data_IF_607464296421
#
_entry.id   IF_607464296421
#
_cell.length_a   1.000
_cell.length_b   1.000
_cell.length_c   1.000
_cell.angle_alpha   90.00
_cell.angle_beta   90.00
_cell.angle_gamma   90.00
#
_symmetry.space_group_name_H-M   'P 1'
#
loop_
_entity.id
_entity.type
_entity.pdbx_description
1 polymer ?
#
# COMPACT_ATOMS: atom_id res chain seq x y z
N UNK A 1 -24.88 -20.97 20.50
CA UNK A 1 -25.27 -21.90 21.45
C UNK A 1 -23.47 -21.51 22.53
N UNK A 2 -23.96 -21.19 23.51
CA UNK A 2 -22.05 -20.53 24.11
C UNK A 2 -22.21 -21.58 25.12
N UNK A 3 -21.15 -22.10 25.17
CA UNK A 3 -20.50 -23.13 25.90
C UNK A 3 -19.91 -23.13 27.24
N UNK A 4 -20.39 -23.20 28.01
CA UNK A 4 -19.77 -22.74 29.85
C UNK A 4 -18.33 -23.00 29.60
N UNK A 5 -17.55 -24.21 29.60
CA UNK A 5 -16.29 -24.71 29.21
C UNK A 5 -16.09 -25.53 28.15
N UNK A 6 -14.92 -24.74 27.00
CA UNK A 6 -13.92 -26.10 26.60
C UNK A 6 -12.93 -26.12 27.49
N UNK A 7 -12.49 -27.83 27.40
CA UNK A 7 -11.65 -28.19 28.10
C UNK A 7 -10.94 -29.18 26.77
N UNK A 8 -9.57 -28.47 26.44
CA UNK A 8 -8.57 -28.88 25.63
C UNK A 8 -7.09 -29.70 25.97
N UNK A 9 -7.39 -30.78 26.54
CA UNK A 9 -6.38 -31.23 27.34
C UNK A 9 -5.93 -32.97 27.19
N UNK A 10 -6.13 -32.94 25.76
CA UNK A 10 -5.48 -34.43 25.36
C UNK A 10 -4.44 -34.25 24.88
N UNK A 11 -4.33 -35.60 24.32
CA UNK A 11 -3.10 -35.63 23.54
C UNK A 11 -3.02 -34.47 22.04
N UNK A 12 -1.83 -34.35 21.55
CA UNK A 12 -1.53 -33.15 20.81
C UNK A 12 -2.49 -34.27 19.48
N UNK A 13 -3.04 -33.85 18.50
CA UNK A 13 -4.01 -34.34 17.32
C UNK A 13 -2.90 -34.84 16.57
N UNK A 14 -2.57 -36.06 15.97
CA UNK A 14 -1.30 -36.14 14.93
C UNK A 14 -2.23 -36.18 13.66
N UNK A 15 -3.39 -36.40 13.32
CA UNK A 15 -4.30 -36.42 12.28
C UNK A 15 -5.48 -35.35 12.29
N UNK A 16 -5.90 -34.85 11.40
CA UNK A 16 -6.95 -34.08 11.13
C UNK A 16 -6.86 -32.43 11.63
N UNK A 17 -7.48 -31.83 11.55
CA UNK A 17 -7.83 -30.16 11.76
C UNK A 17 -8.36 -29.92 13.10
N UNK A 18 -8.39 -28.89 14.05
CA UNK A 18 -9.37 -28.62 15.05
C UNK A 18 -9.75 -27.40 14.74
N UNK A 19 -10.96 -27.25 14.34
CA UNK A 19 -11.44 -26.12 14.24
C UNK A 19 -12.16 -25.51 14.65
N UNK A 20 -12.22 -24.53 15.50
CA UNK A 20 -13.23 -23.76 16.52
C UNK A 20 -13.73 -22.56 16.14
N UNK A 21 -14.08 -22.29 14.96
CA UNK A 21 -14.56 -21.07 14.05
C UNK A 21 -15.86 -20.46 14.60
N UNK A 22 -15.67 -19.45 14.97
CA UNK A 22 -17.51 -19.36 15.31
C UNK A 22 -17.93 -19.54 16.62
N UNK A 23 -17.05 -19.93 17.52
CA UNK A 23 -17.31 -21.03 18.65
C UNK A 23 -17.15 -19.98 19.89
N UNK A 24 -18.37 -19.85 21.06
CA UNK A 24 -17.58 -19.25 21.94
C UNK A 24 -17.92 -19.83 23.14
N UNK A 25 -17.00 -19.78 24.09
CA UNK A 25 -16.58 -20.52 25.48
C UNK A 25 -16.70 -19.07 26.65
N UNK A 26 -17.34 -19.61 27.57
CA UNK A 26 -16.78 -18.73 28.11
C UNK A 26 -15.07 -19.54 29.25
N UNK A 27 -14.89 -20.09 29.56
CA UNK A 27 -13.37 -21.06 30.09
C UNK A 27 -13.26 -21.92 28.97
N UNK A 28 -11.72 -21.70 29.03
CA UNK A 28 -10.67 -22.07 28.04
C UNK A 28 -9.95 -22.80 28.36
N UNK A 29 -10.15 -24.02 28.88
CA UNK A 29 -8.92 -24.89 29.64
C UNK A 29 -8.55 -25.93 29.08
N UNK A 30 -6.89 -25.11 29.08
CA UNK A 30 -5.72 -25.98 27.71
C UNK A 30 -4.61 -25.94 28.43
N UNK A 31 -3.66 -27.15 27.56
CA UNK A 31 -2.57 -27.46 27.85
C UNK A 31 -1.49 -26.78 26.68
N UNK A 32 -0.34 -26.45 26.89
CA UNK A 32 0.45 -26.12 25.86
C UNK A 32 0.95 -26.83 24.46
N UNK A 33 1.03 -27.92 25.23
CA UNK A 33 1.39 -29.52 24.18
C UNK A 33 0.30 -29.84 23.35
N UNK A 34 -0.95 -29.28 24.09
CA UNK A 34 -2.62 -30.13 23.55
C UNK A 34 -2.93 -29.98 22.20
N UNK A 35 -2.20 -28.56 21.63
CA UNK A 35 -2.90 -27.84 20.46
C UNK A 35 -1.88 -28.75 19.30
N UNK A 36 -2.90 -28.99 18.26
CA UNK A 36 -2.43 -29.14 17.49
C UNK A 36 -1.14 -28.04 16.29
N UNK A 37 -0.14 -28.46 15.38
CA UNK A 37 0.91 -27.76 14.79
C UNK A 37 0.35 -26.40 13.68
N UNK A 38 1.07 -25.34 13.28
CA UNK A 38 0.52 -24.54 11.92
C UNK A 38 -0.10 -24.86 11.01
N UNK A 39 -0.97 -24.74 10.60
CA UNK A 39 -2.19 -24.71 9.64
C UNK A 39 -2.85 -25.99 10.05
N UNK A 40 -3.15 -26.25 11.01
CA UNK A 40 -4.09 -27.47 11.34
C UNK A 40 -5.20 -27.01 12.54
N UNK A 41 -5.12 -25.81 12.94
CA UNK A 41 -5.67 -25.37 13.69
C UNK A 41 -7.08 -23.62 13.01
N UNK A 42 -7.96 -23.56 13.03
CA UNK A 42 -8.58 -22.93 12.63
C UNK A 42 -9.29 -21.93 13.77
N UNK A 43 -9.21 -20.65 13.77
CA UNK A 43 -10.26 -19.88 14.59
C UNK A 43 -10.53 -18.50 14.37
N UNK A 44 -11.04 -18.12 13.33
CA UNK A 44 -12.26 -17.57 12.86
C UNK A 44 -13.46 -17.52 13.76
N UNK A 45 -13.39 -16.30 14.18
CA UNK A 45 -14.30 -16.01 15.00
C UNK A 45 -14.70 -16.56 16.21
N UNK A 46 -13.45 -17.69 16.89
CA UNK A 46 -13.26 -17.93 17.89
C UNK A 46 -13.39 -17.17 19.44
N UNK A 47 -14.10 -16.92 20.32
CA UNK A 47 -14.57 -15.90 21.22
C UNK A 47 -14.41 -16.93 22.79
N UNK A 48 -12.99 -16.31 23.29
CA UNK A 48 -13.14 -16.73 25.11
C UNK A 48 -13.29 -16.15 25.62
N UNK A 49 -13.62 -16.14 27.22
CA UNK A 49 -13.35 -15.30 28.25
C UNK A 49 -12.48 -15.14 29.17
N UNK A 50 -12.37 -16.48 29.50
CA UNK A 50 -11.41 -16.88 30.30
C UNK A 50 -10.25 -17.74 30.37
N UNK A 51 -9.14 -17.62 30.83
CA UNK A 51 -7.96 -18.82 30.27
C UNK A 51 -7.82 -19.43 31.46
N UNK A 52 -7.32 -20.62 31.39
CA UNK A 52 -7.17 -21.05 32.68
C UNK A 52 -6.04 -22.82 32.38
N UNK A 53 -5.17 -22.32 31.95
CA UNK A 53 -4.01 -23.22 31.78
C UNK A 53 -3.50 -24.31 32.54
N UNK A 54 -3.38 -25.63 32.23
CA UNK A 54 -3.20 -26.27 33.06
C UNK A 54 -1.88 -26.81 32.74
N UNK A 55 -1.12 -26.28 33.85
CA UNK A 55 0.87 -26.25 34.17
C UNK A 55 1.38 -25.11 33.22
N UNK A 56 2.77 -25.27 33.02
CA UNK A 56 3.22 -23.71 32.58
C UNK A 56 2.58 -23.12 31.00
N UNK A 57 1.98 -22.68 30.77
CA UNK A 57 1.45 -21.86 29.94
C UNK A 57 2.46 -20.46 29.42
N UNK A 58 3.79 -20.39 29.32
CA UNK A 58 4.33 -19.26 28.86
C UNK A 58 4.20 -18.36 27.94
N UNK A 59 3.48 -16.93 27.69
CA UNK A 59 3.44 -16.12 26.51
C UNK A 59 3.76 -16.54 25.14
N UNK A 60 5.25 -16.76 25.08
CA UNK A 60 5.73 -17.12 24.03
C UNK A 60 4.96 -18.22 23.32
N UNK A 61 4.73 -19.34 24.03
CA UNK A 61 4.09 -20.30 23.58
C UNK A 61 2.45 -20.01 22.90
N UNK A 62 1.77 -19.34 23.94
CA UNK A 62 0.47 -18.93 23.71
C UNK A 62 0.67 -18.03 22.02
N UNK A 63 1.39 -17.21 22.11
CA UNK A 63 1.42 -16.32 20.89
C UNK A 63 2.02 -17.22 19.39
N UNK A 64 2.75 -18.30 19.58
CA UNK A 64 2.72 -19.60 18.85
C UNK A 64 1.08 -20.54 18.33
N UNK A 65 0.46 -20.80 19.49
CA UNK A 65 -0.73 -21.30 19.58
C UNK A 65 -1.63 -20.69 18.45
N UNK A 66 -1.71 -18.57 18.90
CA UNK A 66 -2.07 -17.61 17.74
C UNK A 66 -1.44 -17.76 16.35
N UNK A 67 -0.10 -17.70 16.64
CA UNK A 67 -0.04 -17.83 15.02
C UNK A 67 -0.39 -19.18 14.22
N UNK A 68 -0.26 -20.37 14.98
CA UNK A 68 -0.96 -21.27 14.49
C UNK A 68 -1.78 -21.69 14.22
N UNK A 69 -2.88 -20.49 14.37
CA UNK A 69 -4.51 -20.98 13.85
C UNK A 69 -5.24 -20.35 12.80
N UNK A 70 -4.24 -19.62 11.63
CA UNK A 70 -4.39 -19.22 10.71
C UNK A 70 -3.04 -19.33 9.57
N UNK A 71 -2.91 -20.21 8.76
CA UNK A 71 -1.91 -20.16 7.36
C UNK A 71 -1.74 -18.73 7.01
N UNK A 72 -2.55 -18.10 6.96
CA UNK A 72 -2.50 -16.49 6.93
C UNK A 72 -2.34 -15.77 7.58
N UNK A 73 -2.25 -14.27 7.86
CA UNK A 73 -1.91 -13.49 9.23
C UNK A 73 -3.12 -13.36 8.74
N UNK A 74 -3.55 -13.42 10.39
CA UNK A 74 -5.40 -12.78 11.28
C UNK A 74 -5.20 -11.64 12.25
N UNK A 75 -5.48 -10.52 12.42
CA UNK A 75 -5.35 -9.90 13.54
C UNK A 75 -6.63 -10.35 14.64
N UNK A 76 -7.13 -11.09 14.30
CA UNK A 76 -8.40 -11.13 15.22
C UNK A 76 -7.84 -11.59 16.21
N UNK A 77 -7.07 -12.99 16.29
CA UNK A 77 -6.85 -13.88 17.25
C UNK A 77 -6.35 -13.14 18.50
N UNK A 78 -5.50 -12.54 17.65
CA UNK A 78 -4.12 -11.42 18.94
C UNK A 78 -4.93 -10.66 19.57
N UNK A 79 -5.98 -9.90 19.24
CA UNK A 79 -6.82 -9.13 19.43
C UNK A 79 -7.44 -9.66 20.75
N UNK A 80 -8.02 -10.29 20.46
CA UNK A 80 -8.53 -11.86 21.43
C UNK A 80 -8.13 -12.00 22.65
N UNK A 81 -6.89 -12.74 22.01
CA UNK A 81 -5.73 -12.92 23.70
C UNK A 81 -5.32 -11.68 24.41
N UNK A 82 -5.12 -10.35 23.92
CA UNK A 82 -4.44 -9.28 24.54
C UNK A 82 -6.08 -9.04 25.56
N UNK A 83 -7.04 -8.53 24.70
CA UNK A 83 -8.22 -8.59 25.25
C UNK A 83 -8.81 -9.40 27.32
N UNK A 84 -8.01 -10.95 26.89
CA UNK A 84 -8.37 -11.75 27.79
C UNK A 84 -7.53 -11.73 28.73
N UNK A 85 -6.26 -11.35 28.27
CA UNK A 85 -5.12 -11.11 29.19
C UNK A 85 -5.16 -9.36 29.77
N UNK A 86 -5.90 -8.76 29.91
CA UNK A 86 -6.01 -7.28 30.22
C UNK A 86 -7.20 -7.83 31.27
N UNK A 87 -8.32 -8.15 31.18
CA UNK A 87 -9.42 -8.24 31.96
C UNK A 87 -8.99 -9.25 32.87
N UNK A 88 -7.75 -10.18 32.80
CA UNK A 88 -7.11 -11.08 33.97
C UNK A 88 -6.37 -10.55 34.55
N UNK A 89 -5.92 -8.99 34.25
CA UNK A 89 -4.32 -8.15 35.40
C UNK A 89 -3.26 -8.44 34.24
N UNK A 90 -3.30 -8.94 33.17
CA UNK A 90 -2.05 -9.20 33.07
C UNK A 90 -1.93 -8.16 31.66
N UNK A 91 -1.64 -6.73 32.14
CA UNK A 91 -1.45 -5.68 31.12
C UNK A 91 -0.13 -6.15 30.37
N UNK A 92 0.79 -6.35 30.55
CA UNK A 92 2.28 -6.14 30.50
C UNK A 92 2.34 -7.35 29.03
N UNK A 93 1.67 -8.85 29.52
CA UNK A 93 1.41 -9.72 28.56
C UNK A 93 0.82 -9.33 27.60
N UNK A 94 -0.36 -8.51 27.78
CA UNK A 94 -1.28 -8.31 26.79
C UNK A 94 -0.45 -6.84 25.44
N UNK A 95 -0.09 -6.30 26.42
CA UNK A 95 0.51 -5.38 25.66
C UNK A 95 2.17 -5.55 24.70
N UNK A 96 2.71 -6.94 24.93
CA UNK A 96 3.75 -7.56 24.64
C UNK A 96 2.59 -8.39 22.86
N UNK A 97 1.44 -8.94 23.47
CA UNK A 97 1.07 -9.45 22.37
C UNK A 97 0.13 -8.56 20.71
N UNK A 98 0.39 -7.42 21.77
CA UNK A 98 -0.21 -6.13 20.72
C UNK A 98 1.18 -5.95 19.64
N UNK A 99 1.99 -5.72 20.16
CA UNK A 99 3.57 -5.86 19.85
C UNK A 99 3.77 -7.06 18.90
N UNK A 100 3.68 -8.01 19.31
CA UNK A 100 3.85 -9.60 18.38
C UNK A 100 2.96 -9.27 16.98
N UNK A 101 1.89 -8.73 17.56
CA UNK A 101 0.59 -8.69 16.17
C UNK A 101 1.27 -7.72 15.45
N UNK A 102 1.76 -6.23 15.32
CA UNK A 102 2.34 -5.38 14.92
C UNK A 102 3.66 -6.62 14.05
N UNK A 103 4.57 -6.63 14.72
CA UNK A 103 5.69 -7.29 14.29
C UNK A 103 4.94 -8.60 13.30
N UNK A 104 4.26 -8.99 13.36
CA UNK A 104 3.50 -10.16 12.14
C UNK A 104 3.21 -9.43 11.09
N UNK A 105 2.75 -8.46 11.58
CA UNK A 105 1.83 -7.83 10.49
C UNK A 105 2.80 -7.22 9.31
N UNK A 106 4.11 -6.69 9.87
CA UNK A 106 5.12 -6.17 9.19
C UNK A 106 6.06 -7.44 8.45
N UNK A 107 5.92 -8.42 8.68
CA UNK A 107 6.38 -9.62 8.19
C UNK A 107 5.64 -10.45 6.73
N UNK A 108 4.12 -9.96 7.21
CA UNK A 108 3.25 -10.89 6.60
C UNK A 108 2.87 -9.72 5.31
N UNK A 109 3.42 -8.21 5.12
CA UNK A 109 3.30 -7.77 3.91
C UNK A 109 4.11 -7.75 3.42
N UNK A 110 3.76 -8.49 2.13
CA UNK A 110 4.68 -8.61 0.95
C UNK A 110 5.56 -7.49 0.28
N UNK A 111 6.81 -7.64 0.18
CA UNK A 111 7.21 -6.32 -0.28
C UNK A 111 6.83 -6.25 -1.48
N UNK A 112 6.42 -7.72 -2.44
CA UNK A 112 5.32 -7.03 -3.35
C UNK A 112 4.16 -6.44 -3.52
N UNK A 113 3.53 -6.47 -2.47
CA UNK A 113 2.13 -5.83 -2.26
C UNK A 113 2.40 -3.96 -1.70
N UNK A 114 3.37 -3.71 -1.25
CA UNK A 114 4.34 -2.84 -0.71
C UNK A 114 4.88 -1.97 -1.84
N UNK A 115 4.74 -2.47 -2.92
CA UNK A 115 5.32 -2.06 -4.06
C UNK A 115 4.29 -1.93 -5.26
N UNK A 116 3.10 -2.65 -5.19
CA UNK A 116 2.11 -2.87 -5.83
C UNK A 116 1.03 -1.76 -5.45
N UNK A 117 1.00 -1.51 -4.08
CA UNK A 117 0.20 -0.36 -3.30
C UNK A 117 0.56 1.19 -3.80
N UNK A 118 2.02 0.76 -3.80
CA UNK A 118 2.74 1.97 -4.79
C UNK A 118 1.96 1.78 -6.13
N UNK A 119 2.63 1.66 -6.68
CA UNK A 119 1.29 1.33 -7.85
C UNK A 119 0.10 1.42 -8.19
N UNK A 120 -0.80 0.64 -7.21
CA UNK A 120 -2.12 1.10 -7.51
C UNK A 120 -2.63 2.53 -6.69
N UNK A 121 -1.51 2.90 -5.72
CA UNK A 121 -2.05 4.44 -5.60
C UNK A 121 -1.71 5.63 -6.86
N UNK A 122 -0.70 4.85 -7.62
CA UNK A 122 -0.07 5.44 -8.65
C UNK A 122 -1.40 5.46 -9.84
N UNK A 123 -1.94 4.39 -9.73
CA UNK A 123 -3.31 4.30 -10.80
C UNK A 123 -4.71 4.78 -10.31
N UNK A 124 -5.08 4.73 -9.16
CA UNK A 124 -5.95 4.58 -8.70
C UNK A 124 -6.38 6.07 -7.58
N UNK A 125 -5.89 7.01 -7.37
CA UNK A 125 -5.50 8.38 -6.78
C UNK A 125 -5.86 9.49 -7.98
N UNK A 126 -6.62 9.19 -8.98
CA UNK A 126 -6.79 9.72 -10.39
C UNK A 126 -8.04 10.73 -9.35
N UNK A 127 -8.55 10.94 -8.60
CA UNK A 127 -9.25 11.60 -7.45
C UNK A 127 -8.31 13.18 -6.79
N UNK A 128 -8.45 14.27 -7.31
CA UNK A 128 -8.82 15.17 -6.32
C UNK A 128 -7.51 16.28 -6.12
N UNK A 129 -6.72 17.17 -6.80
CA UNK A 129 -6.10 17.93 -6.51
C UNK A 129 -5.45 18.96 -7.49
N UNK A 130 -5.88 19.81 -8.09
CA UNK A 130 -5.27 20.37 -8.99
C UNK A 130 -3.86 20.72 -9.25
N UNK A 131 -3.05 20.77 -7.89
CA UNK A 131 -1.72 21.04 -7.63
C UNK A 131 -0.74 19.91 -7.72
N UNK A 132 -1.16 18.63 -8.32
CA UNK A 132 -0.29 17.52 -8.96
C UNK A 132 -0.37 17.64 -9.87
N UNK A 133 -1.11 18.19 -11.04
CA UNK A 133 -0.92 18.29 -12.60
C UNK A 133 0.21 19.69 -12.70
N UNK A 134 0.03 20.65 -11.95
CA UNK A 134 1.27 21.42 -11.79
C UNK A 134 2.52 20.88 -11.39
N UNK A 135 2.55 19.88 -10.39
CA UNK A 135 3.89 18.97 -10.06
C UNK A 135 4.35 18.10 -11.54
N UNK A 136 3.57 17.13 -12.31
CA UNK A 136 4.12 16.76 -13.42
C UNK A 136 4.54 17.49 -14.70
N UNK A 137 3.82 18.66 -14.29
CA UNK A 137 4.55 19.86 -15.38
C UNK A 137 5.64 20.00 -15.19
N UNK A 138 5.87 20.29 -14.30
CA UNK A 138 7.01 20.85 -13.72
C UNK A 138 8.22 19.41 -13.88
N UNK A 139 7.86 18.24 -13.77
CA UNK A 139 8.78 16.92 -14.01
C UNK A 139 9.18 16.88 -15.20
N UNK A 140 7.95 16.64 -16.05
CA UNK A 140 8.37 16.59 -17.84
C UNK A 140 8.96 17.56 -18.49
N UNK A 141 8.86 19.15 -17.52
CA UNK A 141 9.58 20.01 -18.03
C UNK A 141 10.92 19.78 -18.30
N UNK A 142 11.03 19.49 -16.87
CA UNK A 142 12.50 19.44 -16.28
C UNK A 142 13.34 18.12 -16.99
N UNK A 143 12.63 16.67 -17.66
CA UNK A 143 13.11 15.86 -18.27
C UNK A 143 13.10 16.16 -19.61
N UNK A 144 12.43 17.40 -19.92
CA UNK A 144 12.23 17.31 -21.40
C UNK A 144 13.64 18.18 -21.44
N UNK A 145 13.91 19.44 -20.62
CA UNK A 145 14.98 20.55 -21.06
C UNK A 145 16.25 19.42 -20.78
N UNK A 146 16.37 18.97 -19.67
CA UNK A 146 17.74 17.89 -19.59
C UNK A 146 18.21 16.76 -20.85
N UNK A 147 17.14 16.18 -21.36
CA UNK A 147 16.85 15.16 -22.96
C UNK A 147 17.40 16.26 -23.85
N UNK A 148 16.38 17.50 -24.22
CA UNK A 148 16.70 18.69 -25.72
C UNK A 148 17.97 19.05 -25.30
N UNK A 149 18.87 19.35 -23.61
CA UNK A 149 19.85 19.63 -23.53
C UNK A 149 21.00 18.95 -24.15
N UNK A 150 20.89 17.27 -24.12
CA UNK A 150 21.99 16.54 -24.45
C UNK A 150 22.71 16.84 -25.93
N UNK A 151 21.52 17.16 -26.59
CA UNK A 151 22.06 17.67 -28.23
C UNK A 151 21.24 18.83 -28.82
N UNK A 152 22.16 19.74 -29.64
CA UNK A 152 21.91 20.16 -30.19
C UNK A 152 21.15 20.17 -31.34
N UNK A 153 20.10 20.80 -31.58
CA UNK A 153 19.50 20.36 -32.72
C UNK A 153 19.28 21.68 -33.69
N UNK A 154 19.78 21.55 -35.34
CA UNK A 154 20.03 22.48 -35.87
C UNK A 154 19.08 23.07 -36.58
N UNK A 155 18.95 24.47 -36.87
CA UNK A 155 17.97 25.39 -37.08
C UNK A 155 17.41 24.89 -38.11
N UNK A 156 15.92 25.20 -38.87
CA UNK A 156 15.15 24.77 -39.94
C UNK A 156 15.38 25.40 -41.08
N UNK A 157 15.69 27.16 -40.44
CA UNK A 157 15.96 27.89 -41.26
C UNK A 157 17.11 28.13 -41.00
N UNK A 158 18.12 29.07 -41.85
CA UNK A 158 19.14 29.65 -41.57
C UNK A 158 19.31 30.99 -41.41
N UNK A 159 19.34 31.93 -40.54
CA UNK A 159 19.19 33.23 -40.43
C UNK A 159 18.44 33.94 -39.38
N UNK A 160 17.19 33.02 -39.39
CA UNK A 160 15.66 33.96 -38.41
C UNK A 160 15.11 32.82 -37.57
N UNK A 161 15.98 32.70 -36.50
CA UNK A 161 15.74 31.70 -35.22
C UNK A 161 16.36 32.24 -34.18
N UNK A 162 15.33 32.23 -32.96
CA UNK A 162 15.98 32.27 -31.95
C UNK A 162 17.51 31.50 -31.11
N UNK A 163 18.28 31.84 -30.10
CA UNK A 163 19.21 31.32 -29.63
C UNK A 163 18.19 29.96 -28.96
N UNK A 164 19.28 28.87 -29.33
CA UNK A 164 18.78 27.27 -28.85
C UNK A 164 18.92 27.31 -27.04
N UNK A 165 17.17 27.14 -26.60
CA UNK A 165 16.76 26.93 -25.57
C UNK A 165 16.32 25.78 -24.88
N UNK A 166 16.46 24.80 -24.49
CA UNK A 166 16.08 23.60 -24.30
C UNK A 166 15.08 23.52 -23.27
N UNK A 167 14.95 24.19 -22.37
CA UNK A 167 14.18 24.58 -21.51
C UNK A 167 12.81 25.23 -21.59
N UNK A 168 13.00 26.47 -22.92
CA UNK A 168 12.34 27.63 -23.30
C UNK A 168 10.90 26.00 -24.36
N UNK A 169 12.34 25.40 -25.07
CA UNK A 169 11.57 24.74 -26.31
C UNK A 169 10.67 23.41 -25.47
N UNK A 170 11.20 22.90 -24.51
CA UNK A 170 10.68 21.94 -23.42
C UNK A 170 9.02 22.27 -22.79
N UNK A 171 9.40 23.33 -22.67
CA UNK A 171 7.63 24.29 -21.98
C UNK A 171 7.02 24.62 -23.77
N UNK A 172 7.31 24.96 -23.76
CA UNK A 172 6.48 25.25 -25.78
C UNK A 172 6.04 24.12 -26.01
N UNK A 173 6.89 22.98 -25.90
CA UNK A 173 5.90 21.46 -26.64
C UNK A 173 5.13 21.31 -25.26
N UNK A 174 5.01 21.78 -23.92
CA UNK A 174 3.95 21.16 -22.81
C UNK A 174 3.13 22.13 -22.84
N UNK A 175 2.91 23.65 -23.06
CA UNK A 175 1.99 24.52 -23.40
C UNK A 175 1.45 24.93 -24.49
N UNK A 176 0.14 24.00 -24.59
CA UNK A 176 -0.62 24.00 -25.83
C UNK A 176 -0.89 25.75 -26.27
N UNK A 177 -1.10 26.35 -25.63
CA UNK A 177 -2.01 27.49 -25.69
C UNK A 177 -0.66 29.01 -25.45
N UNK A 178 0.21 28.41 -25.32
CA UNK A 178 1.54 29.67 -25.15
C UNK A 178 2.37 29.20 -26.32
N UNK A 179 2.66 30.25 -27.27
CA UNK A 179 3.78 29.89 -28.00
C UNK A 179 5.15 30.82 -27.49
N UNK A 180 6.41 30.21 -27.08
CA UNK A 180 7.24 30.73 -26.46
C UNK A 180 8.22 31.41 -27.29
N UNK A 181 8.29 30.60 -28.76
CA UNK A 181 8.94 31.12 -29.76
C UNK A 181 10.11 29.98 -30.15
N UNK A 182 10.05 29.37 -29.97
CA UNK A 182 11.40 27.84 -29.68
C UNK A 182 10.49 26.78 -31.24
N UNK A 183 9.17 26.91 -30.74
CA UNK A 183 8.97 25.52 -31.71
C UNK A 183 8.71 25.62 -33.43
N UNK A 184 9.08 25.35 -34.09
CA UNK A 184 8.92 25.38 -35.61
C UNK A 184 10.24 25.80 -36.15
N UNK A 185 11.33 26.63 -35.04
CA UNK A 185 12.27 26.88 -35.51
C UNK A 185 13.53 25.29 -35.44
N UNK A 186 13.15 24.57 -35.40
CA UNK A 186 14.33 23.30 -35.15
C UNK A 186 13.85 22.32 -35.61
N UNK A 187 15.18 21.67 -36.03
CA UNK A 187 14.83 20.30 -36.75
C UNK A 187 15.14 19.14 -35.60
N UNK A 188 13.66 18.69 -35.20
CA UNK A 188 14.03 17.56 -34.67
C UNK A 188 14.21 16.10 -35.49
N UNK A 189 15.24 15.06 -35.90
CA UNK A 189 15.28 13.90 -36.36
C UNK A 189 14.90 12.16 -35.92
N UNK A 190 14.17 11.54 -36.24
CA UNK A 190 14.61 10.29 -35.49
C UNK A 190 13.37 10.55 -34.22
N UNK A 191 14.38 9.87 -32.96
CA UNK A 191 13.44 9.52 -31.91
C UNK A 191 13.59 10.78 -31.21
N UNK A 192 13.94 11.62 -31.41
CA UNK A 192 13.15 12.79 -30.81
C UNK A 192 11.91 13.82 -31.21
N UNK A 193 12.10 13.49 -33.13
CA UNK A 193 10.48 13.59 -33.51
C UNK A 193 9.47 13.20 -32.45
N UNK A 194 9.40 11.53 -32.11
CA UNK A 194 8.57 11.08 -31.32
C UNK A 194 8.62 11.64 -30.11
N UNK A 195 9.70 11.96 -29.22
CA UNK A 195 9.78 12.70 -28.35
C UNK A 195 8.94 13.85 -28.00
N UNK A 196 9.07 15.07 -29.08
CA UNK A 196 8.27 15.96 -29.26
C UNK A 196 6.87 15.51 -29.25
N UNK A 197 6.28 14.55 -29.78
CA UNK A 197 4.76 14.56 -30.45
C UNK A 197 4.42 13.63 -28.85
N UNK A 198 5.41 13.41 -28.44
CA UNK A 198 4.60 12.50 -26.86
C UNK A 198 4.58 13.47 -25.89
N UNK A 199 5.56 14.46 -25.83
CA UNK A 199 5.56 15.77 -25.13
C UNK A 199 4.36 17.06 -25.64
N UNK A 200 3.97 16.74 -26.51
CA UNK A 200 2.38 17.75 -26.82
C UNK A 200 1.38 16.69 -26.49
N UNK A 201 1.09 15.63 -26.88
CA UNK A 201 0.30 14.80 -26.28
C UNK A 201 -0.24 15.12 -25.11
N UNK A 202 0.61 14.77 -24.19
CA UNK A 202 0.99 14.61 -22.15
C UNK A 202 0.71 16.29 -22.08
N UNK A 203 1.19 17.38 -22.69
CA UNK A 203 0.78 18.73 -22.48
C UNK A 203 -0.81 18.97 -22.67
N UNK A 204 -1.12 18.37 -23.58
CA UNK A 204 -2.72 18.50 -23.72
C UNK A 204 -3.76 17.75 -22.62
N UNK A 205 -3.19 16.58 -22.34
CA UNK A 205 -3.81 15.54 -21.08
C UNK A 205 -3.69 16.82 -20.00
N UNK A 206 -2.67 16.79 -20.10
CA UNK A 206 -2.01 18.21 -18.16
C UNK A 206 -3.06 19.06 -18.25
N UNK A 207 -3.11 20.09 -19.24
CA UNK A 207 -3.74 21.67 -19.61
C UNK A 207 -5.30 21.08 -19.60
N UNK A 208 -6.23 19.40 -20.16
CA UNK A 208 -7.27 19.75 -19.58
C UNK A 208 -7.54 18.91 -18.34
N UNK A 209 -6.96 18.28 -17.80
CA UNK A 209 -7.00 17.84 -16.46
C UNK A 209 -7.10 19.18 -15.56
N UNK A 210 -6.12 20.33 -15.65
CA UNK A 210 -6.10 21.86 -15.48
C UNK A 210 -7.73 22.26 -15.23
N UNK A 211 -8.04 22.26 -16.74
CA UNK A 211 -9.01 23.03 -17.26
C UNK A 211 -10.31 22.49 -16.42
N UNK A 212 -10.20 21.25 -16.02
CA UNK A 212 -11.43 20.45 -15.92
C UNK A 212 -11.73 20.86 -14.20
N UNK A 213 -10.53 20.24 -13.43
CA UNK A 213 -10.09 20.78 -11.93
C UNK A 213 -10.75 22.53 -11.73
N UNK A 214 -10.33 23.49 -12.44
CA UNK A 214 -10.57 24.47 -12.03
C UNK A 214 -12.09 25.00 -12.46
N UNK A 215 -12.75 24.46 -13.36
CA UNK A 215 -14.24 24.53 -13.63
C UNK A 215 -15.44 24.41 -12.63
N UNK A 216 -14.42 22.84 -12.27
CA UNK A 216 -15.47 22.21 -10.80
C UNK A 216 -15.29 22.76 -9.35
N UNK A 217 -14.39 23.91 -9.37
CA UNK A 217 -14.27 24.53 -8.01
C UNK A 217 -14.79 25.62 -7.99
N UNK A 218 -15.46 26.42 -9.01
CA UNK A 218 -15.88 27.53 -9.16
C UNK A 218 -17.87 27.26 -9.20
N UNK A 219 -17.71 26.07 -9.89
CA UNK A 219 -19.42 25.69 -9.59
C UNK A 219 -20.00 25.05 -7.92
N UNK A 220 -18.70 25.50 -7.62
CA UNK A 220 -19.48 25.29 -5.87
C UNK A 220 -19.61 26.66 -4.72
N UNK A 221 -19.37 27.66 -5.33
CA UNK A 221 -19.45 29.29 -4.74
C UNK A 221 -20.71 29.37 -4.99
#
# INVERSE_FOLDING_TARGET
>A
MQTPELRFLGERPARGRVVLSGARVVNLVDRADSWPGPGRLHMGGFAYENLVPRGPFPLALRLRWVDAASAEYNPEPYERLAAVLREGGVDEDAREVLLAKQRRRRESLPLAAKLWGYAQDWTVAYGYRPGRAAVWMAVLWAAGSLAFARTVHPPLKSGEHPDWNPALFALDLLLPVIDLGQVGFWQLRGGWQWLSTAFILLGWILATTVAAGATRTLRRS
#
